data_IF_466730032672
#
_entry.id   IF_466730032672
#
_cell.length_a   1.000
_cell.length_b   1.000
_cell.length_c   1.000
_cell.angle_alpha   90.00
_cell.angle_beta   90.00
_cell.angle_gamma   90.00
#
_symmetry.space_group_name_H-M   'P 1'
#
loop_
_entity.id
_entity.type
_entity.pdbx_description
1 polymer ?
#
# COMPACT_ATOMS: atom_id res chain seq x y z
N UNK A 1 29.38 16.11 -27.93
CA UNK A 1 27.71 16.86 -27.45
C UNK A 1 27.70 16.37 -26.46
N UNK A 2 27.27 17.66 -25.53
CA UNK A 2 27.17 17.56 -23.93
C UNK A 2 25.99 17.21 -23.30
N UNK A 3 25.63 16.17 -23.32
CA UNK A 3 24.37 15.56 -22.28
C UNK A 3 24.54 16.36 -21.01
N UNK A 4 23.85 17.68 -20.93
CA UNK A 4 23.28 17.95 -19.26
C UNK A 4 22.58 17.47 -18.91
N UNK A 5 22.91 16.49 -17.72
CA UNK A 5 21.89 15.54 -16.90
C UNK A 5 21.00 16.80 -16.12
N UNK A 6 19.70 16.40 -15.56
CA UNK A 6 18.84 17.38 -15.23
C UNK A 6 19.46 17.85 -13.23
N UNK A 7 19.15 19.12 -13.22
CA UNK A 7 20.11 19.54 -11.84
C UNK A 7 19.33 19.22 -10.54
N UNK A 8 18.61 17.86 -10.49
CA UNK A 8 17.35 17.32 -9.69
C UNK A 8 17.99 16.46 -9.25
N UNK A 9 19.47 16.06 -8.78
CA UNK A 9 19.83 14.47 -8.73
C UNK A 9 20.50 14.98 -7.08
N UNK A 10 20.66 16.41 -7.08
CA UNK A 10 21.83 16.16 -6.09
C UNK A 10 21.52 17.12 -4.45
N UNK A 11 20.04 17.31 -4.13
CA UNK A 11 20.07 17.19 -2.66
C UNK A 11 19.25 16.40 -2.17
N UNK A 12 20.06 14.91 -1.44
CA UNK A 12 19.55 14.65 -0.08
C UNK A 12 19.94 14.98 0.41
N UNK A 13 19.49 16.38 1.56
CA UNK A 13 19.76 17.11 3.05
C UNK A 13 19.95 16.48 3.86
N UNK A 14 20.84 16.47 5.21
CA UNK A 14 20.70 16.20 6.19
C UNK A 14 19.18 16.33 7.06
N UNK A 15 18.44 16.91 6.59
CA UNK A 15 16.86 16.92 6.97
C UNK A 15 16.18 16.21 6.70
N UNK A 16 16.59 15.42 5.27
CA UNK A 16 15.53 14.09 5.11
C UNK A 16 15.45 13.04 5.60
N UNK A 17 17.09 12.87 6.09
CA UNK A 17 17.33 11.66 6.59
C UNK A 17 16.44 11.76 8.25
N UNK A 18 15.59 10.60 8.11
CA UNK A 18 14.51 10.98 9.33
C UNK A 18 14.82 9.02 10.11
N UNK A 19 15.32 9.47 11.54
CA UNK A 19 15.75 8.28 12.08
C UNK A 19 14.40 7.93 12.65
N UNK A 20 13.80 6.87 12.22
CA UNK A 20 13.02 5.80 12.76
C UNK A 20 13.84 5.17 13.91
N UNK A 21 13.12 4.62 14.81
CA UNK A 21 13.91 3.69 15.93
C UNK A 21 15.25 3.45 16.05
N UNK A 22 16.37 4.72 15.41
CA UNK A 22 17.50 4.81 15.60
C UNK A 22 18.51 4.18 14.77
N UNK A 23 17.43 4.28 13.74
CA UNK A 23 18.04 4.05 11.93
C UNK A 23 18.05 4.87 11.37
N UNK A 24 18.88 5.26 10.47
CA UNK A 24 18.46 6.79 9.45
C UNK A 24 18.02 5.77 8.60
N UNK A 25 16.55 6.22 8.11
CA UNK A 25 15.93 6.08 7.11
C UNK A 25 15.73 7.09 6.32
N UNK A 26 15.51 6.96 4.99
CA UNK A 26 15.51 7.39 3.43
C UNK A 26 13.88 7.51 3.54
N UNK A 27 13.51 8.58 2.98
CA UNK A 27 11.71 8.31 2.69
C UNK A 27 11.53 7.81 1.64
N UNK A 28 10.82 6.74 1.23
CA UNK A 28 10.13 5.98 -0.24
C UNK A 28 10.15 6.49 -1.00
N UNK A 29 9.69 8.24 -0.97
CA UNK A 29 8.97 9.13 -2.15
C UNK A 29 10.38 9.74 -2.37
N UNK A 30 11.51 9.86 -1.84
CA UNK A 30 13.25 10.16 -1.97
C UNK A 30 13.65 9.49 -2.90
N UNK A 31 13.34 8.24 -2.56
CA UNK A 31 14.08 7.20 -3.65
C UNK A 31 13.01 7.28 -5.34
N UNK A 32 12.11 7.30 -4.80
CA UNK A 32 11.86 7.25 -6.38
C UNK A 32 11.82 8.68 -7.67
N UNK A 33 11.53 10.09 -6.63
CA UNK A 33 12.27 10.69 -7.83
C UNK A 33 13.87 11.21 -8.16
N UNK A 34 14.93 10.05 -7.58
CA UNK A 34 15.65 9.79 -8.09
C UNK A 34 16.18 8.71 -8.87
N UNK A 35 15.67 7.64 -8.36
CA UNK A 35 15.77 6.41 -9.80
C UNK A 35 15.04 6.17 -11.00
N UNK A 36 13.87 6.93 -11.14
CA UNK A 36 13.27 7.02 -12.14
C UNK A 36 14.65 8.13 -13.53
N UNK A 37 15.95 8.25 -13.05
CA UNK A 37 16.53 8.90 -14.25
C UNK A 37 17.81 7.78 -14.28
N UNK A 38 17.89 6.79 -12.79
CA UNK A 38 18.74 5.58 -12.88
C UNK A 38 18.13 4.24 -13.73
N UNK A 39 16.81 4.41 -13.95
CA UNK A 39 15.87 3.72 -14.84
C UNK A 39 16.18 3.87 -16.41
N UNK A 40 17.45 4.21 -17.03
CA UNK A 40 17.84 4.53 -17.97
C UNK A 40 18.65 2.83 -18.67
N UNK A 41 17.99 2.07 -18.77
CA UNK A 41 19.16 0.84 -19.03
C UNK A 41 20.41 1.15 -19.99
N UNK A 42 21.28 2.18 -19.60
CA UNK A 42 22.61 2.42 -20.97
C UNK A 42 23.28 2.09 -20.01
N UNK A 43 23.21 2.34 -18.45
CA UNK A 43 24.50 1.97 -17.76
C UNK A 43 24.79 -0.10 -17.74
N UNK A 44 25.42 -0.29 -18.12
CA UNK A 44 26.14 -1.64 -18.25
C UNK A 44 26.52 -2.07 -16.76
N UNK A 45 25.83 -3.63 -16.40
CA UNK A 45 26.68 -3.79 -15.05
C UNK A 45 27.74 -4.17 -14.87
N UNK A 46 28.72 -3.46 -14.16
CA UNK A 46 30.53 -3.40 -14.38
C UNK A 46 30.75 -4.45 -13.41
N UNK A 47 31.89 -5.25 -14.13
CA UNK A 47 31.98 -6.54 -12.93
C UNK A 47 33.25 -5.95 -12.49
N UNK A 48 33.20 -6.37 -10.76
CA UNK A 48 34.64 -5.98 -10.18
C UNK A 48 35.02 -7.10 -9.38
N UNK A 49 36.15 -7.63 -9.65
CA UNK A 49 36.61 -8.65 -9.57
C UNK A 49 37.85 -8.63 -8.62
N UNK A 50 38.10 -7.51 -8.25
CA UNK A 50 39.23 -7.18 -7.69
C UNK A 50 38.92 -5.57 -6.46
N UNK A 51 39.91 -5.25 -6.17
CA UNK A 51 40.16 -3.51 -5.35
C UNK A 51 40.06 -2.70 -6.39
N UNK A 52 39.24 -1.41 -6.49
CA UNK A 52 38.91 -0.32 -7.45
C UNK A 52 38.89 1.15 -6.71
N UNK A 53 39.30 1.69 -7.50
CA UNK A 53 38.92 3.54 -7.23
C UNK A 53 38.04 3.78 -7.67
N UNK A 54 37.10 4.47 -7.02
CA UNK A 54 35.99 5.54 -8.60
C UNK A 54 36.41 6.58 -8.01
N UNK A 55 35.94 7.18 -9.11
CA UNK A 55 35.73 9.13 -9.06
C UNK A 55 34.20 9.51 -9.15
N UNK A 56 34.13 10.43 -9.11
CA UNK A 56 32.75 11.23 -9.32
C UNK A 56 32.32 10.97 -10.43
N UNK A 57 32.78 10.39 -11.52
CA UNK A 57 32.42 10.44 -13.09
C UNK A 57 31.98 9.11 -12.86
N UNK A 58 32.02 8.59 -11.82
CA UNK A 58 31.20 6.79 -11.87
C UNK A 58 29.88 6.76 -10.98
N UNK A 59 29.30 8.01 -10.78
CA UNK A 59 28.08 8.09 -10.01
C UNK A 59 27.39 7.79 -10.91
N UNK A 60 25.99 6.72 -10.15
CA UNK A 60 24.94 6.36 -10.76
C UNK A 60 25.54 5.30 -11.86
N UNK A 61 26.52 4.18 -11.31
CA UNK A 61 26.29 3.33 -12.04
C UNK A 61 26.37 2.42 -10.85
N UNK A 62 25.79 0.42 -11.42
CA UNK A 62 25.63 -0.45 -10.76
C UNK A 62 27.10 -1.31 -11.35
N UNK A 63 27.71 -1.74 -9.93
CA UNK A 63 28.97 -2.31 -9.53
C UNK A 63 28.29 -3.96 -9.50
N UNK A 64 28.66 -4.94 -10.12
CA UNK A 64 28.47 -6.48 -9.57
C UNK A 64 30.42 -6.97 -9.01
N UNK A 65 30.01 -7.10 -7.73
CA UNK A 65 30.92 -7.70 -6.70
C UNK A 65 30.99 -9.12 -7.00
N UNK A 66 32.23 -9.66 -8.06
CA UNK A 66 31.89 -10.83 -8.65
C UNK A 66 33.14 -11.59 -8.20
N UNK A 67 33.33 -12.68 -7.46
CA UNK A 67 34.24 -13.81 -6.83
C UNK A 67 35.56 -12.90 -6.72
N UNK A 68 35.88 -12.58 -6.02
CA UNK A 68 37.45 -12.05 -6.11
C UNK A 68 37.99 -12.94 -5.05
N UNK A 69 39.83 -12.84 -5.65
CA UNK A 69 40.43 -13.91 -5.38
C UNK A 69 41.10 -13.66 -3.89
N UNK A 70 40.55 -12.27 -3.22
CA UNK A 70 40.52 -12.42 -1.76
C UNK A 70 39.23 -11.22 -1.31
N UNK A 71 39.85 -10.56 0.01
CA UNK A 71 39.09 -9.49 0.20
C UNK A 71 39.55 -8.64 -0.83
N UNK A 72 38.40 -7.49 -1.41
CA UNK A 72 38.53 -6.05 -1.86
C UNK A 72 38.64 -4.56 -1.60
N UNK A 73 39.32 -4.07 -2.12
CA UNK A 73 38.61 -2.44 -1.21
C UNK A 73 38.46 -1.71 -2.48
N UNK A 74 36.99 -1.03 -2.03
CA UNK A 74 36.64 -0.28 -2.99
C UNK A 74 36.85 1.47 -2.36
N UNK A 75 37.73 1.57 -2.66
CA UNK A 75 38.07 3.33 -2.56
C UNK A 75 37.53 4.08 -3.49
N UNK A 76 36.26 5.10 -2.20
CA UNK A 76 35.47 6.33 -3.10
C UNK A 76 35.91 7.30 -2.87
N UNK A 77 35.84 7.98 -4.07
CA UNK A 77 35.96 9.65 -4.02
C UNK A 77 36.33 10.23 -3.05
N UNK A 78 36.59 11.49 -2.75
CA UNK A 78 36.29 12.56 -1.79
C UNK A 78 34.42 13.18 -1.66
N UNK A 79 33.62 12.79 -0.71
CA UNK A 79 32.16 12.90 -0.58
C UNK A 79 31.75 14.26 -1.39
N UNK A 80 30.73 13.85 -2.32
CA UNK A 80 30.60 15.21 -3.14
C UNK A 80 28.84 14.77 -3.35
N UNK A 81 28.08 15.93 -3.20
CA UNK A 81 26.76 15.82 -2.97
C UNK A 81 26.10 15.57 -4.45
N UNK A 82 24.81 14.47 -4.21
CA UNK A 82 24.34 13.54 -5.34
C UNK A 82 25.27 12.62 -5.48
N UNK A 83 26.52 11.97 -5.42
CA UNK A 83 26.94 10.66 -5.98
C UNK A 83 26.47 9.57 -4.95
N UNK A 84 26.13 8.59 -5.82
CA UNK A 84 25.65 7.08 -5.29
C UNK A 84 25.90 6.33 -6.39
N UNK A 85 25.67 5.01 -5.88
CA UNK A 85 26.22 3.58 -6.59
C UNK A 85 25.23 2.82 -6.09
N UNK A 86 25.21 1.41 -6.85
CA UNK A 86 24.48 0.19 -6.53
C UNK A 86 25.91 -0.66 -6.43
N UNK A 87 25.71 -1.48 -5.43
CA UNK A 87 26.98 -2.34 -5.41
C UNK A 87 25.87 -4.29 -5.41
N UNK A 88 26.06 -4.93 -6.55
CA UNK A 88 25.46 -6.09 -6.22
C UNK A 88 26.24 -7.65 -5.87
N UNK A 89 26.30 -8.11 -4.86
CA UNK A 89 26.82 -9.81 -4.39
C UNK A 89 26.57 -10.23 -5.38
N UNK A 90 27.30 -10.78 -6.17
CA UNK A 90 27.41 -12.42 -6.91
C UNK A 90 28.52 -13.04 -6.86
N UNK A 91 28.97 -13.41 -5.16
CA UNK A 91 30.06 -14.32 -5.20
C UNK A 91 29.12 -15.55 -4.38
N UNK A 92 29.41 -16.32 -4.77
CA UNK A 92 29.08 -18.04 -3.90
C UNK A 92 29.73 -18.27 -2.97
N UNK A 93 30.64 -17.15 -2.76
CA UNK A 93 31.60 -17.25 -1.74
C UNK A 93 31.86 -16.38 -0.44
N UNK A 94 31.91 -16.28 0.55
CA UNK A 94 32.23 -15.80 1.93
C UNK A 94 33.17 -14.65 1.74
N UNK A 95 33.47 -14.12 0.47
CA UNK A 95 34.71 -12.96 0.56
C UNK A 95 33.71 -11.56 0.93
N UNK A 96 34.62 -10.69 1.98
CA UNK A 96 34.25 -9.04 1.86
C UNK A 96 34.49 -8.11 1.12
N UNK A 97 34.12 -7.10 0.93
CA UNK A 97 34.55 -5.95 0.22
C UNK A 97 34.71 -4.57 1.10
N UNK A 98 35.81 -4.01 1.37
CA UNK A 98 35.66 -2.81 2.07
C UNK A 98 35.94 -1.79 1.55
N UNK A 99 34.71 -0.82 1.99
CA UNK A 99 34.70 0.55 1.10
C UNK A 99 35.41 1.79 2.48
N UNK A 100 36.00 2.74 1.51
CA UNK A 100 37.20 3.13 1.93
C UNK A 100 36.86 5.06 1.22
N UNK A 101 36.94 5.58 2.39
CA UNK A 101 37.01 7.29 1.43
C UNK A 101 38.15 8.08 2.44
N UNK A 102 38.58 8.81 1.44
CA UNK A 102 39.92 9.84 1.63
C UNK A 102 39.24 10.78 2.51
N UNK A 103 37.77 11.17 2.88
CA UNK A 103 37.20 12.04 3.60
C UNK A 103 36.13 11.76 4.08
N UNK A 104 35.47 12.46 5.21
CA UNK A 104 34.33 12.24 6.00
C UNK A 104 34.32 10.91 6.32
N UNK A 105 33.19 10.38 6.81
CA UNK A 105 32.65 9.12 7.44
C UNK A 105 32.34 8.24 6.57
N UNK A 106 31.75 6.66 7.06
CA UNK A 106 31.04 5.97 5.83
C UNK A 106 29.88 5.48 6.87
N UNK A 107 28.69 5.38 6.90
CA UNK A 107 27.74 5.24 7.53
C UNK A 107 27.15 3.96 7.14
N UNK A 108 26.71 2.65 7.93
CA UNK A 108 26.28 1.86 7.32
C UNK A 108 25.69 0.90 8.64
N UNK A 109 24.15 0.84 7.94
CA UNK A 109 23.17 0.00 8.44
C UNK A 109 22.54 0.49 9.97
N UNK A 110 22.22 1.88 10.19
CA UNK A 110 21.68 1.97 10.95
C UNK A 110 22.59 1.90 12.74
N UNK A 111 24.13 1.62 12.43
CA UNK A 111 24.67 1.26 13.66
C UNK A 111 25.17 3.21 13.49
N UNK A 112 25.47 3.93 14.88
CA UNK A 112 26.02 5.19 15.08
C UNK A 112 27.47 4.76 15.27
N UNK A 113 28.16 3.90 14.63
CA UNK A 113 29.67 3.63 14.08
C UNK A 113 30.17 4.53 12.94
N UNK A 114 31.06 4.84 13.26
CA UNK A 114 31.36 6.36 12.56
C UNK A 114 32.99 6.05 11.94
N UNK A 115 33.35 5.48 10.79
CA UNK A 115 34.52 5.11 10.02
C UNK A 115 34.37 5.17 8.73
N UNK A 116 35.82 5.89 8.44
CA UNK A 116 36.69 5.82 7.35
C UNK A 116 36.64 4.72 5.98
N UNK A 117 36.18 3.61 6.68
CA UNK A 117 36.06 2.18 6.29
C UNK A 117 34.81 1.64 6.65
N UNK A 118 34.45 0.83 6.30
CA UNK A 118 33.48 -0.46 6.26
C UNK A 118 33.58 -1.65 6.03
N UNK A 119 33.50 -2.74 5.98
CA UNK A 119 33.55 -4.03 5.28
C UNK A 119 32.04 -4.64 5.30
N UNK A 120 31.59 -4.86 3.89
CA UNK A 120 29.88 -5.38 3.78
C UNK A 120 30.31 -6.84 2.69
N UNK A 121 29.55 -7.71 3.13
CA UNK A 121 29.40 -9.08 2.52
C UNK A 121 29.25 -8.91 0.81
N UNK A 122 30.06 -10.01 0.11
CA UNK A 122 29.80 -9.49 -1.45
C UNK A 122 29.09 -10.88 -1.57
N UNK A 123 28.46 -11.43 -0.67
CA UNK A 123 27.61 -12.78 -1.11
C UNK A 123 26.86 -12.75 -1.76
N UNK A 124 26.32 -13.75 -2.80
CA UNK A 124 24.89 -14.09 -3.70
C UNK A 124 23.66 -13.43 -2.92
N UNK A 125 23.07 -12.42 -3.58
CA UNK A 125 21.87 -12.05 -3.23
C UNK A 125 22.21 -10.78 -1.74
N UNK A 126 23.03 -10.50 -1.85
CA UNK A 126 23.47 -9.07 -0.91
C UNK A 126 23.54 -7.96 -2.38
N UNK A 127 22.77 -6.54 -1.67
CA UNK A 127 23.17 -5.49 -2.62
C UNK A 127 23.01 -4.77 -1.29
N UNK A 128 23.76 -3.59 -1.98
CA UNK A 128 24.32 -2.34 -1.27
C UNK A 128 24.03 -1.15 -2.18
N UNK A 129 23.29 -0.09 -1.54
CA UNK A 129 23.07 1.75 -1.99
C UNK A 129 24.15 2.52 -1.48
N UNK A 130 24.81 3.00 -2.04
CA UNK A 130 25.72 4.01 -1.72
C UNK A 130 24.95 5.37 -2.35
N UNK A 131 25.21 6.29 -1.04
CA UNK A 131 25.09 7.63 -1.60
C UNK A 131 25.84 8.62 -0.42
N UNK A 132 25.81 10.07 -1.14
CA UNK A 132 27.01 10.69 -0.18
C UNK A 132 26.03 12.23 0.02
N UNK A 133 26.01 12.52 1.12
CA UNK A 133 25.38 14.47 1.40
C UNK A 133 26.38 15.21 1.13
N UNK A 134 28.01 15.17 0.30
CA UNK A 134 28.63 15.85 -0.03
C UNK A 134 29.52 16.20 1.17
N UNK A 135 29.24 15.51 2.32
CA UNK A 135 30.12 15.84 3.52
C UNK A 135 30.57 14.00 3.95
N UNK A 136 29.61 12.65 3.98
CA UNK A 136 29.62 11.35 4.05
C UNK A 136 28.97 10.84 3.23
N UNK A 137 29.47 9.39 3.72
CA UNK A 137 28.96 8.08 2.75
C UNK A 137 27.47 7.64 3.58
N UNK A 138 26.72 7.10 3.10
CA UNK A 138 25.74 6.32 3.71
C UNK A 138 25.97 5.14 2.76
N UNK A 139 25.66 3.82 3.42
CA UNK A 139 25.88 2.49 2.89
C UNK A 139 24.36 1.72 3.41
N UNK A 140 23.09 1.47 2.47
CA UNK A 140 22.16 0.95 2.83
C UNK A 140 22.44 -0.74 2.42
N UNK A 141 22.71 -1.74 3.11
CA UNK A 141 22.26 -3.47 2.91
C UNK A 141 20.46 -3.42 2.57
N UNK A 142 20.45 -3.82 1.88
CA UNK A 142 19.05 -4.17 0.89
C UNK A 142 19.18 -5.50 0.84
N UNK A 143 18.61 -6.15 2.08
CA UNK A 143 18.38 -7.84 1.58
C UNK A 143 17.41 -7.81 0.82
N UNK A 144 17.58 -9.63 0.14
CA UNK A 144 17.49 -10.04 -1.20
C UNK A 144 15.66 -10.04 -1.21
N UNK A 145 15.24 -9.34 0.00
CA UNK A 145 13.58 -9.15 -0.49
C UNK A 145 14.08 -7.73 -1.07
N UNK A 146 13.27 -7.24 -2.11
CA UNK A 146 13.12 -6.56 -2.82
C UNK A 146 12.16 -6.08 -2.05
N UNK A 147 11.49 -5.79 -0.92
CA UNK A 147 10.17 -4.61 -0.23
C UNK A 147 10.22 -3.48 -1.15
N UNK A 148 9.71 -3.56 -2.53
CA UNK A 148 9.32 -2.07 -2.94
C UNK A 148 8.08 -2.11 -1.78
N UNK A 149 8.81 -0.67 -0.86
CA UNK A 149 7.72 -0.44 -0.24
C UNK A 149 6.42 -0.39 -1.34
N UNK A 150 5.30 -1.00 -1.17
CA UNK A 150 3.79 -0.76 -1.95
C UNK A 150 3.71 0.31 -1.44
N UNK A 151 3.33 1.55 -2.34
CA UNK A 151 3.21 2.50 -1.41
C UNK A 151 1.56 2.63 -1.79
N UNK A 152 0.91 3.08 -0.59
CA UNK A 152 -0.59 2.70 -0.17
C UNK A 152 -1.41 3.52 0.16
N UNK A 153 -1.99 3.81 -0.17
CA UNK A 153 -3.12 5.16 -0.28
C UNK A 153 -4.83 4.42 0.30
N UNK A 154 -5.42 4.80 1.07
CA UNK A 154 -6.13 4.50 1.63
C UNK A 154 -7.77 5.28 1.45
N UNK A 155 -8.98 5.24 1.00
CA UNK A 155 -10.25 5.86 0.84
C UNK A 155 -11.12 5.43 1.95
N UNK A 156 -11.41 6.45 2.71
CA UNK A 156 -12.56 5.73 3.60
C UNK A 156 -13.62 7.17 3.08
N UNK A 157 -13.70 8.43 2.59
CA UNK A 157 -14.20 8.80 2.18
C UNK A 157 -13.78 9.27 0.42
N UNK A 158 -14.76 9.86 -0.34
CA UNK A 158 -14.79 10.21 -1.75
C UNK A 158 -13.58 11.58 -1.64
N UNK A 159 -13.01 11.10 -2.87
CA UNK A 159 -11.85 12.22 -3.32
C UNK A 159 -11.13 12.10 -4.64
N UNK A 160 -10.00 12.21 -4.71
CA UNK A 160 -9.26 12.11 -5.82
C UNK A 160 -7.53 11.83 -5.93
N UNK A 161 -7.29 10.84 -6.63
CA UNK A 161 -5.87 10.15 -6.86
C UNK A 161 -4.79 10.65 -8.07
N UNK A 162 -3.75 11.35 -7.58
CA UNK A 162 -2.98 11.47 -9.14
C UNK A 162 -2.19 10.12 -8.81
N UNK A 163 -1.99 9.23 -10.37
CA UNK A 163 -1.20 8.27 -10.36
C UNK A 163 0.79 8.84 -10.45
N UNK A 164 1.52 7.89 -9.45
CA UNK A 164 3.04 8.64 -10.09
C UNK A 164 3.37 8.36 -11.20
N UNK A 165 4.59 8.99 -11.16
CA UNK A 165 5.14 8.36 -12.55
C UNK A 165 5.89 7.78 -12.35
N UNK A 166 5.76 6.93 -13.36
CA UNK A 166 6.52 5.75 -13.59
C UNK A 166 5.43 4.29 -13.38
N UNK A 167 4.34 4.56 -13.11
CA UNK A 167 2.96 3.81 -12.36
C UNK A 167 2.75 3.36 -13.67
N UNK A 168 2.50 2.44 -13.76
CA UNK A 168 1.58 1.70 -14.92
C UNK A 168 0.47 0.89 -14.64
N UNK A 169 0.54 0.34 -13.54
CA UNK A 169 -0.41 -0.84 -12.83
C UNK A 169 -0.33 -0.53 -11.11
N UNK A 170 -1.62 -0.68 -10.85
CA UNK A 170 -1.85 -1.12 -9.57
C UNK A 170 -2.55 -2.03 -9.09
N UNK A 171 -3.01 -2.20 -7.83
CA UNK A 171 -3.98 -3.32 -6.87
C UNK A 171 -4.61 -2.90 -6.19
N UNK A 172 -5.89 -3.04 -6.34
CA UNK A 172 -7.45 -2.45 -5.42
C UNK A 172 -7.56 -3.24 -5.17
N UNK A 173 -7.66 -3.16 -3.90
CA UNK A 173 -8.64 -3.78 -3.03
C UNK A 173 -9.90 -2.74 -2.26
N UNK A 174 -10.85 -3.41 -1.97
CA UNK A 174 -11.99 -2.69 -1.52
C UNK A 174 -13.29 -2.95 -1.63
N UNK A 175 -14.17 -2.51 -0.97
CA UNK A 175 -15.81 -3.19 -1.33
C UNK A 175 -16.94 -1.69 -1.47
N UNK A 176 -18.11 -1.69 -1.67
CA UNK A 176 -19.01 -1.24 -1.79
C UNK A 176 -19.57 -1.02 -0.74
N UNK A 177 -20.52 0.23 -0.19
CA UNK A 177 -21.11 0.24 1.00
C UNK A 177 -22.64 -1.31 1.42
N UNK A 178 -22.62 -1.71 2.24
CA UNK A 178 -23.59 -2.51 2.53
C UNK A 178 -24.41 -2.12 3.36
N UNK A 179 -25.96 -2.74 2.65
CA UNK A 179 -27.44 -2.37 2.81
C UNK A 179 -27.53 -2.30 3.99
N UNK A 180 -28.47 -1.22 4.51
CA UNK A 180 -29.71 -1.77 6.25
C UNK A 180 -30.50 -2.53 5.66
N UNK A 181 -30.51 -3.21 7.05
CA UNK A 181 -31.43 -4.13 7.43
C UNK A 181 -32.83 -3.85 7.39
N UNK A 182 -33.88 -4.57 7.13
CA UNK A 182 -35.38 -3.72 7.34
C UNK A 182 -36.15 -4.12 8.48
N UNK A 183 -37.20 -3.39 8.39
CA UNK A 183 -38.22 -3.13 9.68
C UNK A 183 -38.83 -4.23 9.70
N UNK A 184 -39.18 -5.24 10.84
CA UNK A 184 -39.96 -5.92 11.20
C UNK A 184 -41.11 -5.33 10.78
N UNK A 185 -42.75 -6.00 10.06
CA UNK A 185 -43.91 -5.74 9.45
C UNK A 185 -44.53 -6.44 10.34
N UNK A 186 -45.09 -5.07 11.36
CA UNK A 186 -46.80 -5.77 12.23
C UNK A 186 -47.61 -5.43 11.43
N UNK A 187 -48.76 -6.84 11.62
CA UNK A 187 -50.14 -6.85 10.96
C UNK A 187 -50.62 -7.47 12.12
N UNK A 188 -52.09 -6.18 12.93
CA UNK A 188 -52.84 -6.55 14.07
C UNK A 188 -53.35 -8.00 13.89
N UNK A 189 -53.55 -8.72 12.83
CA UNK A 189 -54.80 -9.51 12.40
C UNK A 189 -54.15 -11.14 12.63
N UNK A 190 -52.96 -11.46 12.06
CA UNK A 190 -52.60 -13.19 11.61
C UNK A 190 -51.22 -13.14 11.67
N UNK A 191 -50.01 -12.22 11.76
CA UNK A 191 -48.64 -12.93 11.50
C UNK A 191 -47.55 -11.75 11.95
N UNK A 192 -46.56 -12.42 12.54
CA UNK A 192 -45.54 -11.32 12.84
C UNK A 192 -44.50 -11.41 11.91
N UNK A 193 -43.54 -10.54 11.42
CA UNK A 193 -42.49 -10.97 10.76
C UNK A 193 -41.35 -9.87 10.99
N UNK A 194 -40.55 -10.17 11.38
CA UNK A 194 -38.83 -9.94 11.29
C UNK A 194 -38.20 -9.68 10.21
N UNK A 195 -37.83 -8.24 10.36
CA UNK A 195 -37.44 -7.75 9.34
C UNK A 195 -35.76 -8.63 8.79
N UNK A 196 -35.74 -8.14 7.54
CA UNK A 196 -34.71 -9.19 7.03
C UNK A 196 -33.27 -8.18 6.73
N UNK A 197 -32.01 -9.07 7.09
CA UNK A 197 -31.02 -8.70 7.27
C UNK A 197 -30.49 -7.94 5.97
N UNK A 198 -29.52 -6.63 5.88
CA UNK A 198 -28.77 -6.24 5.10
C UNK A 198 -28.15 -7.19 3.89
N UNK A 199 -27.55 -6.86 2.69
CA UNK A 199 -26.18 -7.31 1.95
C UNK A 199 -25.01 -6.16 2.40
N UNK A 200 -24.03 -7.48 2.24
CA UNK A 200 -22.98 -6.22 2.23
C UNK A 200 -22.35 -6.33 0.37
N UNK A 201 -21.75 -5.01 0.18
CA UNK A 201 -21.31 -4.65 -1.01
C UNK A 201 -20.35 -5.52 -1.32
N UNK A 202 -20.31 -5.19 -2.87
CA UNK A 202 -19.44 -6.46 -3.84
C UNK A 202 -17.73 -5.71 -3.25
N UNK A 203 -17.10 -6.71 -3.40
CA UNK A 203 -15.76 -6.85 -2.62
C UNK A 203 -14.20 -7.54 -4.07
N UNK A 204 -13.75 -6.44 -3.61
CA UNK A 204 -12.25 -6.95 -4.79
C UNK A 204 -10.98 -7.09 -3.82
N UNK A 205 -10.20 -7.81 -3.82
CA UNK A 205 -9.01 -8.03 -3.05
C UNK A 205 -7.92 -8.14 -4.14
N UNK A 206 -6.61 -7.60 -3.86
CA UNK A 206 -5.58 -7.41 -4.88
C UNK A 206 -6.14 -7.21 -6.70
N UNK A 207 -6.99 -6.95 -7.01
CA UNK A 207 -7.41 -6.71 -8.81
C UNK A 207 -6.98 -5.56 -9.21
N UNK A 208 -5.69 -6.09 -10.04
CA UNK A 208 -5.12 -5.76 -11.01
C UNK A 208 -5.20 -4.66 -11.65
N UNK A 209 -5.18 -3.82 -12.13
CA UNK A 209 -5.87 -2.51 -13.10
C UNK A 209 -5.01 -1.70 -13.25
N UNK A 210 -4.65 -1.50 -14.94
CA UNK A 210 -3.74 -1.00 -15.54
C UNK A 210 -4.25 0.65 -15.83
N UNK A 211 -3.05 1.76 -15.41
CA UNK A 211 -3.41 2.69 -15.09
C UNK A 211 -2.23 3.65 -16.19
N UNK A 212 -2.41 4.80 -16.41
CA UNK A 212 -1.68 6.06 -17.65
C UNK A 212 -0.89 6.79 -16.01
N UNK A 213 0.22 7.21 -15.90
CA UNK A 213 1.37 7.58 -14.86
C UNK A 213 0.70 8.76 -15.08
N UNK A 214 0.86 9.80 -14.54
CA UNK A 214 0.61 11.49 -13.81
C UNK A 214 -1.31 11.31 -14.60
N UNK A 215 -2.15 10.40 -14.60
CA UNK A 215 -3.64 10.75 -14.55
C UNK A 215 -4.03 10.98 -13.54
N UNK A 216 -5.15 11.34 -13.62
CA UNK A 216 -5.79 11.93 -11.76
C UNK A 216 -7.04 10.70 -11.81
N UNK A 217 -7.39 10.28 -11.00
CA UNK A 217 -8.40 9.01 -10.32
C UNK A 217 -9.43 9.96 -9.79
N UNK A 218 -10.18 9.92 -9.96
CA UNK A 218 -11.97 10.31 -9.04
C UNK A 218 -12.03 8.53 -8.17
N UNK A 219 -12.51 8.97 -7.06
CA UNK A 219 -12.90 7.84 -6.13
C UNK A 219 -13.88 8.29 -5.57
N UNK A 220 -15.21 7.36 -5.51
CA UNK A 220 -16.00 7.33 -5.45
C UNK A 220 -16.06 6.35 -3.86
N UNK A 221 -16.37 7.03 -2.37
CA UNK A 221 -16.55 5.68 -1.70
C UNK A 221 -18.27 5.48 -1.95
N UNK A 222 -18.39 4.29 -1.55
CA UNK A 222 -19.99 3.82 -1.62
C UNK A 222 -20.84 4.18 -0.15
N UNK A 223 -21.66 4.90 0.06
CA UNK A 223 -22.29 5.52 1.91
C UNK A 223 -22.99 4.12 2.07
N UNK A 224 -22.90 4.13 3.65
CA UNK A 224 -24.10 3.15 4.10
C UNK A 224 -25.44 3.17 3.91
N UNK A 225 -25.89 1.78 3.29
CA UNK A 225 -26.95 1.82 3.59
C UNK A 225 -28.10 2.44 4.75
N UNK A 226 -29.09 3.04 4.77
CA UNK A 226 -29.97 3.09 5.74
C UNK A 226 -31.56 2.93 5.50
N UNK A 227 -32.06 2.48 6.67
CA UNK A 227 -33.70 2.53 6.93
C UNK A 227 -34.12 1.31 5.67
N UNK A 228 -33.75 0.31 5.47
CA UNK A 228 -33.98 -0.47 4.43
C UNK A 228 -33.59 -0.35 3.34
N UNK A 229 -32.54 1.12 2.79
CA UNK A 229 -31.93 1.08 1.82
C UNK A 229 -30.73 0.31 1.64
N UNK A 230 -30.43 0.18 0.23
CA UNK A 230 -29.28 -0.51 -0.39
C UNK A 230 -28.33 0.36 0.13
N UNK A 231 -26.97 -0.18 -0.17
CA UNK A 231 -25.49 0.55 -0.03
C UNK A 231 -25.05 1.39 -1.35
N UNK A 232 -24.25 2.56 -0.72
CA UNK A 232 -23.28 2.82 -2.16
C UNK A 232 -22.78 2.27 -2.89
N UNK A 233 -22.06 2.39 -4.21
CA UNK A 233 -21.23 2.28 -5.24
C UNK A 233 -19.82 2.68 -4.68
N UNK A 234 -18.84 2.24 -4.70
CA UNK A 234 -17.49 2.36 -4.69
C UNK A 234 -17.01 2.24 -5.64
N UNK A 235 -16.01 3.11 -6.59
CA UNK A 235 -16.17 3.40 -8.03
C UNK A 235 -14.53 4.24 -8.20
N UNK A 236 -13.80 3.80 -9.27
CA UNK A 236 -12.36 4.50 -9.39
C UNK A 236 -12.34 4.64 -10.83
N UNK A 237 -12.61 5.90 -11.32
CA UNK A 237 -12.57 6.38 -12.66
C UNK A 237 -11.77 7.26 -13.52
N UNK A 238 -10.90 6.66 -14.09
CA UNK A 238 -9.69 7.81 -14.38
C UNK A 238 -10.72 9.41 -15.06
N UNK A 239 -10.28 9.96 -14.42
CA UNK A 239 -11.23 11.39 -14.77
C UNK A 239 -10.50 11.92 -16.09
N UNK A 240 -9.40 11.76 -16.39
CA UNK A 240 -8.88 12.03 -17.27
C UNK A 240 -9.46 11.91 -18.82
N UNK A 241 -9.81 10.63 -18.69
CA UNK A 241 -10.19 9.45 -19.95
C UNK A 241 -11.83 9.69 -19.43
N UNK A 242 -12.33 9.61 -18.52
CA UNK A 242 -13.42 9.32 -18.19
C UNK A 242 -14.51 7.86 -18.45
N UNK A 243 -13.25 6.85 -17.80
CA UNK A 243 -13.24 5.77 -18.27
C UNK A 243 -13.33 4.85 -16.78
N UNK A 244 -14.37 3.95 -16.42
CA UNK A 244 -14.54 3.58 -15.15
C UNK A 244 -13.60 2.54 -14.96
N UNK A 245 -12.59 2.68 -14.22
CA UNK A 245 -11.67 1.10 -14.34
C UNK A 245 -12.03 0.12 -13.29
N UNK A 246 -12.93 0.92 -12.16
CA UNK A 246 -13.41 0.12 -11.10
C UNK A 246 -14.78 0.42 -10.30
N UNK A 247 -15.92 -0.58 -10.70
CA UNK A 247 -17.11 -0.34 -9.95
C UNK A 247 -17.48 -1.54 -9.17
N UNK A 248 -17.66 -1.01 -7.80
CA UNK A 248 -18.19 -2.20 -6.93
C UNK A 248 -19.56 -2.05 -6.29
N UNK A 249 -20.63 -2.54 -6.51
CA UNK A 249 -21.71 -2.31 -6.09
C UNK A 249 -22.05 -2.71 -4.75
N UNK A 250 -23.08 -1.49 -4.32
CA UNK A 250 -23.49 -1.57 -2.65
C UNK A 250 -24.21 -2.74 -2.57
N UNK A 251 -24.53 -3.28 -1.42
CA UNK A 251 -25.17 -4.01 -1.13
C UNK A 251 -26.47 -3.86 -1.21
N UNK A 252 -27.58 -4.73 -1.37
CA UNK A 252 -28.96 -5.09 -1.68
C UNK A 252 -29.54 -5.58 -0.21
N UNK A 253 -31.17 -5.22 0.07
CA UNK A 253 -31.56 -4.97 1.35
C UNK A 253 -32.63 -6.19 1.56
N UNK A 254 -32.67 -6.57 0.60
CA UNK A 254 -33.46 -8.68 0.24
C UNK A 254 -32.50 -9.41 0.98
N UNK A 255 -31.81 -9.46 1.89
CA UNK A 255 -30.57 -11.02 2.35
C UNK A 255 -31.58 -11.16 3.36
N UNK A 256 -32.07 -12.76 2.83
CA UNK A 256 -33.21 -13.67 3.54
C UNK A 256 -32.64 -14.12 4.75
N UNK A 257 -33.20 -14.22 5.58
CA UNK A 257 -33.73 -14.93 6.93
C UNK A 257 -34.40 -14.39 8.16
N UNK A 258 -35.58 -13.77 8.08
CA UNK A 258 -36.76 -13.94 8.50
C UNK A 258 -37.15 -15.28 8.67
N UNK A 259 -36.81 -15.59 9.87
CA UNK A 259 -37.97 -17.25 10.36
C UNK A 259 -39.16 -17.14 10.40
N UNK A 260 -40.30 -17.42 9.63
CA UNK A 260 -41.73 -17.46 9.71
C UNK A 260 -41.38 -18.75 10.47
N UNK A 261 -40.95 -18.84 11.82
CA UNK A 261 -41.50 -19.98 12.39
C UNK A 261 -43.01 -19.43 13.47
N UNK A 262 -44.57 -19.74 12.61
CA UNK A 262 -45.48 -19.37 12.84
C UNK A 262 -45.46 -20.03 14.11
N UNK A 263 -45.55 -19.56 15.56
CA UNK A 263 -46.74 -19.21 17.15
C UNK A 263 -46.74 -17.53 17.05
N UNK A 264 -47.93 -17.01 17.02
CA UNK A 264 -48.86 -15.97 18.14
C UNK A 264 -47.53 -14.54 18.86
N UNK A 265 -46.21 -14.88 18.09
CA UNK A 265 -44.99 -14.31 19.24
C UNK A 265 -44.02 -13.68 17.81
N UNK A 266 -43.74 -12.64 17.69
CA UNK A 266 -42.44 -12.21 16.57
C UNK A 266 -41.68 -13.71 15.60
N UNK A 267 -41.38 -12.83 14.75
CA UNK A 267 -40.11 -13.41 13.58
C UNK A 267 -38.75 -12.64 14.22
N UNK A 268 -38.13 -12.99 14.15
CA UNK A 268 -36.34 -12.72 14.56
C UNK A 268 -36.02 -12.37 13.41
N UNK A 269 -35.29 -10.60 13.17
CA UNK A 269 -34.82 -10.18 12.20
C UNK A 269 -33.98 -10.97 12.29
N UNK A 270 -33.70 -11.25 10.52
CA UNK A 270 -32.19 -11.30 10.18
C UNK A 270 -30.82 -10.73 10.03
N UNK A 271 -29.27 -11.50 10.49
CA UNK A 271 -28.61 -10.95 10.36
C UNK A 271 -28.00 -10.35 9.28
N UNK A 272 -27.04 -9.28 9.30
CA UNK A 272 -26.58 -8.57 8.46
C UNK A 272 -25.63 -9.89 7.89
N UNK A 273 -25.38 -9.28 6.43
CA UNK A 273 -24.04 -10.29 5.79
C UNK A 273 -22.76 -9.60 5.88
N UNK A 274 -21.71 -10.14 6.53
CA UNK A 274 -20.09 -9.88 6.85
C UNK A 274 -19.64 -9.78 5.39
N UNK A 275 -18.86 -8.81 5.39
CA UNK A 275 -17.83 -8.32 3.92
C UNK A 275 -16.19 -8.97 4.09
N UNK A 276 -15.54 -8.97 3.17
CA UNK A 276 -14.33 -9.20 3.64
C UNK A 276 -13.47 -8.24 4.58
N UNK A 277 -13.63 -7.03 4.84
CA UNK A 277 -13.70 -6.00 5.72
C UNK A 277 -14.43 -5.02 6.92
N UNK A 278 -15.49 -6.21 6.99
CA UNK A 278 -16.34 -5.93 8.31
C UNK A 278 -17.26 -6.81 8.77
N UNK A 279 -17.72 -6.92 9.68
CA UNK A 279 -19.03 -7.80 10.38
C UNK A 279 -20.13 -7.07 10.35
N UNK A 280 -21.12 -8.31 9.83
CA UNK A 280 -22.92 -7.73 9.38
C UNK A 280 -23.10 -7.80 10.97
N UNK A 281 -24.30 -6.60 11.10
CA UNK A 281 -25.34 -6.48 12.09
C UNK A 281 -26.04 -7.60 12.76
N UNK A 282 -26.15 -7.68 14.03
CA UNK A 282 -26.67 -8.45 14.74
C UNK A 282 -28.41 -8.52 14.55
N UNK A 283 -28.78 -9.60 14.46
CA UNK A 283 -30.46 -10.22 14.36
C UNK A 283 -30.90 -8.99 15.55
N UNK A 284 -31.88 -8.39 15.28
CA UNK A 284 -32.98 -8.30 16.34
C UNK A 284 -34.27 -8.76 16.69
N UNK A 285 -34.01 -9.33 18.25
CA UNK A 285 -35.22 -10.32 18.33
C UNK A 285 -36.55 -9.55 18.56
N UNK A 286 -36.37 -8.40 20.25
CA UNK A 286 -37.54 -7.68 20.48
C UNK A 286 -37.18 -6.28 20.69
N UNK A 287 -36.40 -6.12 19.60
CA UNK A 287 -35.74 -4.50 19.60
C UNK A 287 -35.01 -4.47 17.65
N UNK A 288 -34.76 -2.87 17.88
CA UNK A 288 -33.52 -3.07 16.60
C UNK A 288 -32.64 -3.85 16.24
N UNK A 289 -32.61 -4.31 14.56
CA UNK A 289 -31.37 -4.38 14.47
C UNK A 289 -30.14 -4.02 14.37
N UNK A 290 -29.14 -4.85 14.57
CA UNK A 290 -27.60 -4.30 15.41
C UNK A 290 -27.27 -3.33 13.54
N UNK A 291 -26.58 -2.38 13.92
CA UNK A 291 -25.75 -1.41 12.66
C UNK A 291 -24.67 -2.37 12.38
N UNK A 292 -24.15 -2.81 11.50
CA UNK A 292 -23.10 -3.24 10.91
C UNK A 292 -21.43 -2.68 11.50
N UNK A 293 -20.33 -3.31 11.39
CA UNK A 293 -19.30 -2.73 11.81
C UNK A 293 -18.02 -3.19 10.69
N UNK A 294 -17.37 -1.95 10.97
CA UNK A 294 -16.20 -2.29 9.69
C UNK A 294 -16.85 -1.59 8.35
N UNK A 295 -16.23 -2.04 7.21
CA UNK A 295 -16.82 -1.44 5.94
C UNK A 295 -17.42 -2.40 5.29
N UNK A 296 -18.61 -2.46 4.13
CA UNK A 296 -19.18 -2.96 3.39
C UNK A 296 -20.24 -3.97 3.71
N UNK A 297 -19.96 -3.93 5.42
CA UNK A 297 -20.86 -5.27 5.49
C UNK A 297 -22.45 -4.71 5.60
N UNK A 298 -23.63 -5.56 6.02
CA UNK A 298 -24.78 -5.12 6.02
C UNK A 298 -25.36 -5.21 7.41
N UNK A 299 -26.30 -4.19 7.52
CA UNK A 299 -27.29 -4.10 8.60
C UNK A 299 -28.02 -5.24 9.17
N UNK A 300 -28.31 -5.45 10.43
CA UNK A 300 -29.24 -6.61 10.44
C UNK A 300 -30.49 -6.30 10.69
N UNK A 301 -31.69 -7.09 10.43
CA UNK A 301 -33.12 -6.92 10.44
C UNK A 301 -33.83 -6.59 11.49
N UNK A 302 -34.60 -5.81 12.09
CA UNK A 302 -35.32 -5.46 13.15
C UNK A 302 -36.44 -6.49 13.69
N UNK A 303 -36.27 -6.45 15.00
CA UNK A 303 -37.74 -7.85 15.32
C UNK A 303 -38.89 -8.01 15.44
N UNK A 304 -39.37 -8.92 15.72
CA UNK A 304 -41.04 -8.76 15.19
C UNK A 304 -42.09 -8.97 16.41
N UNK A 305 -41.23 -9.44 17.91
CA UNK A 305 -42.34 -9.58 18.35
C UNK A 305 -43.28 -9.25 19.42
N UNK A 306 -42.91 -7.39 19.44
CA UNK A 306 -43.76 -6.80 20.33
C UNK A 306 -44.26 -5.60 19.41
N UNK A 307 -43.72 -5.15 17.94
CA UNK A 307 -44.18 -4.19 16.99
C UNK A 307 -43.05 -3.98 16.56
N UNK A 308 -43.19 -2.93 15.28
CA UNK A 308 -41.85 -2.84 14.36
C UNK A 308 -40.83 -2.12 14.91
N UNK A 309 -39.92 -2.89 15.14
CA UNK A 309 -38.61 -2.27 14.90
C UNK A 309 -37.81 -2.06 13.66
N UNK A 310 -37.09 -1.04 13.89
CA UNK A 310 -36.29 -0.92 12.59
C UNK A 310 -34.36 -1.63 12.32
N UNK A 311 -34.86 -1.92 11.08
CA UNK A 311 -33.49 -2.64 11.07
C UNK A 311 -32.30 -1.68 10.90
N UNK A 312 -30.87 -2.34 11.54
CA UNK A 312 -29.84 -1.56 11.47
C UNK A 312 -29.24 -0.67 10.02
N UNK A 313 -28.53 -0.07 10.02
CA UNK A 313 -27.35 0.50 9.10
C UNK A 313 -26.76 -0.58 8.67
N UNK A 314 -26.45 -0.12 7.19
CA UNK A 314 -25.32 -1.12 6.67
C UNK A 314 -23.90 -0.35 7.06
N UNK A 315 -22.39 -0.53 6.55
CA UNK A 315 -21.01 -0.28 6.62
C UNK A 315 -20.84 0.60 5.25
N UNK A 316 -20.00 1.72 5.61
CA UNK A 316 -19.97 2.28 4.08
C UNK A 316 -18.61 1.48 3.39
N UNK A 317 -18.39 1.98 2.14
CA UNK A 317 -17.57 1.48 1.46
C UNK A 317 -16.26 1.35 2.17
N UNK A 318 -14.94 1.29 0.92
CA UNK A 318 -13.30 1.50 1.60
C UNK A 318 -12.97 1.03 0.30
N UNK A 319 -11.83 1.67 -0.42
CA UNK A 319 -11.11 1.85 -1.33
C UNK A 319 -9.45 1.52 -0.81
N UNK A 320 -8.63 0.55 -0.89
CA UNK A 320 -7.19 0.57 -0.91
C UNK A 320 -6.59 0.57 -2.51
N UNK A 321 -5.65 1.10 -2.47
CA UNK A 321 -4.77 1.42 -3.78
C UNK A 321 -3.28 0.97 -3.72
N UNK A 322 -2.95 -0.06 -3.78
CA UNK A 322 -1.38 -0.41 -3.45
C UNK A 322 -0.44 0.03 -4.71
N UNK A 323 0.55 0.61 -4.93
CA UNK A 323 1.62 0.49 -6.16
C UNK A 323 2.92 0.57 -5.89
#
# INVERSE_FOLDING_TARGET
>A
MSIQLPNVINNITTSQIVTQSGQACVPANLLDQNFSALANPINPVIPVTGSISLSTANSGNIYELNAPSANATITLPTPTNGYNNIFVGNNSSSYTYTFTTPSGIIQYGGYTGTSASIVVNGGVGKQYYLASDGTNYFVFETSNSYIIPRNTVVFTSSGTWTVPQGVTKILVSGCGGGAAGTVATYNSSTSYFGGTGGGAGNVTIKQSISVIPGHTLSITIGGAGTSGNAGGITSLVDSTTSTTLLNLSGGSTNYSFGLTSGQAYGGWGGPGESSAFGIGGLSGNTGNGGNALGWGSGGGGGGGINGSYAGGNGAPGILIIEW
#
